data_IF_678655892152
#
_entry.id   IF_678655892152
#
_cell.length_a   1.000
_cell.length_b   1.000
_cell.length_c   1.000
_cell.angle_alpha   90.00
_cell.angle_beta   90.00
_cell.angle_gamma   90.00
#
_symmetry.space_group_name_H-M   'P 1'
#
loop_
_entity.id
_entity.type
_entity.pdbx_description
1 polymer ?
#
# COMPACT_ATOMS: atom_id res chain seq x y z
N UNK A 1 14.20 -36.26 -18.82
CA UNK A 1 13.50 -37.42 -18.75
C UNK A 1 14.05 -38.54 -17.19
N UNK A 2 13.07 -39.03 -17.11
CA UNK A 2 12.51 -40.48 -16.26
C UNK A 2 13.47 -41.37 -17.09
N UNK A 3 14.43 -42.63 -16.13
CA UNK A 3 15.53 -43.45 -16.99
C UNK A 3 14.20 -44.31 -17.58
N UNK A 4 13.18 -44.59 -16.69
CA UNK A 4 12.29 -45.68 -17.13
C UNK A 4 11.49 -44.95 -18.46
N UNK A 5 11.21 -43.60 -18.66
CA UNK A 5 10.52 -43.16 -19.97
C UNK A 5 11.66 -43.00 -21.04
N UNK A 6 12.87 -42.84 -21.10
CA UNK A 6 13.77 -43.63 -22.23
C UNK A 6 14.02 -44.41 -22.58
N UNK A 7 13.90 -45.57 -21.78
CA UNK A 7 14.26 -47.10 -22.02
C UNK A 7 12.83 -47.56 -22.88
N UNK A 8 11.85 -46.93 -22.60
CA UNK A 8 10.22 -47.19 -23.49
C UNK A 8 10.41 -46.62 -24.84
N UNK A 9 10.93 -45.72 -24.26
CA UNK A 9 11.43 -44.66 -26.04
C UNK A 9 12.19 -46.00 -26.56
N UNK A 10 13.32 -45.83 -26.44
CA UNK A 10 13.93 -47.06 -27.32
C UNK A 10 13.45 -48.06 -27.56
N UNK A 11 12.68 -48.81 -26.44
CA UNK A 11 12.23 -50.11 -26.84
C UNK A 11 10.90 -49.89 -28.29
N UNK A 12 10.44 -48.71 -28.07
CA UNK A 12 9.27 -48.44 -29.31
C UNK A 12 10.21 -48.07 -30.32
N UNK A 13 10.77 -47.39 -30.30
CA UNK A 13 11.88 -46.94 -31.78
C UNK A 13 12.68 -48.36 -32.62
N UNK A 14 13.24 -49.10 -31.42
CA UNK A 14 13.49 -50.20 -32.27
C UNK A 14 12.96 -51.44 -32.44
N UNK A 15 11.59 -51.81 -31.92
CA UNK A 15 10.72 -52.46 -32.18
C UNK A 15 10.16 -51.90 -33.45
N UNK A 16 9.79 -50.76 -33.93
CA UNK A 16 9.23 -49.93 -35.36
C UNK A 16 10.58 -50.19 -36.52
N UNK A 17 11.96 -50.03 -36.11
CA UNK A 17 12.94 -49.49 -37.05
C UNK A 17 13.55 -51.35 -37.61
N UNK A 18 13.36 -52.31 -36.86
CA UNK A 18 13.75 -53.92 -37.17
C UNK A 18 13.55 -54.43 -38.07
N UNK A 19 12.06 -54.01 -38.42
CA UNK A 19 11.89 -54.92 -40.34
C UNK A 19 12.58 -54.03 -41.04
N UNK A 20 13.30 -52.68 -40.97
CA UNK A 20 14.08 -52.14 -41.94
C UNK A 20 15.84 -52.62 -41.77
N UNK A 21 16.39 -53.36 -40.65
CA UNK A 21 17.53 -53.60 -40.33
C UNK A 21 18.42 -53.02 -39.49
N UNK A 22 17.53 -51.88 -39.30
CA UNK A 22 18.48 -50.29 -38.34
C UNK A 22 18.04 -50.33 -36.62
N UNK A 23 19.04 -50.18 -36.19
CA UNK A 23 18.55 -50.14 -34.94
C UNK A 23 19.17 -48.74 -34.60
N UNK A 24 18.17 -48.09 -33.35
CA UNK A 24 18.42 -46.68 -32.82
C UNK A 24 19.36 -47.59 -31.56
N UNK A 25 20.55 -46.57 -31.40
CA UNK A 25 21.15 -46.32 -30.32
C UNK A 25 21.91 -45.04 -29.66
N UNK A 26 20.81 -43.70 -30.52
CA UNK A 26 20.76 -42.95 -29.93
C UNK A 26 19.50 -41.58 -30.54
N UNK A 27 18.85 -40.95 -30.08
CA UNK A 27 17.94 -40.38 -30.27
C UNK A 27 17.89 -38.74 -29.59
N UNK A 28 17.55 -38.22 -30.07
CA UNK A 28 17.80 -36.51 -29.48
C UNK A 28 16.22 -35.69 -30.00
N UNK A 29 15.75 -35.76 -29.13
CA UNK A 29 14.25 -34.55 -28.96
C UNK A 29 14.75 -33.19 -29.18
N UNK A 30 14.11 -32.93 -30.43
CA UNK A 30 14.38 -31.61 -30.88
C UNK A 30 13.16 -30.22 -30.58
N UNK A 31 12.08 -31.03 -30.13
CA UNK A 31 10.77 -30.29 -30.09
C UNK A 31 9.89 -31.14 -29.00
N UNK A 32 9.43 -30.35 -27.60
CA UNK A 32 8.57 -30.86 -27.23
C UNK A 32 7.49 -29.37 -26.85
N UNK A 33 6.10 -30.10 -27.91
CA UNK A 33 4.90 -28.78 -27.20
C UNK A 33 4.30 -29.63 -26.07
N UNK A 34 4.11 -28.36 -25.04
CA UNK A 34 3.35 -27.94 -24.34
C UNK A 34 1.95 -28.05 -24.63
N UNK A 35 1.11 -29.54 -23.88
CA UNK A 35 -0.39 -29.28 -24.22
C UNK A 35 -0.98 -28.00 -23.87
N UNK A 36 -2.36 -27.68 -25.25
CA UNK A 36 -2.49 -26.45 -24.88
C UNK A 36 -3.75 -25.85 -23.59
N UNK A 37 -3.96 -27.29 -22.96
CA UNK A 37 -4.51 -26.90 -21.42
C UNK A 37 -3.39 -26.18 -20.59
N UNK A 38 -1.98 -27.16 -20.38
CA UNK A 38 -1.21 -27.09 -19.56
C UNK A 38 -0.61 -25.16 -20.03
N UNK A 39 -0.75 -24.81 -21.18
CA UNK A 39 -0.36 -23.32 -21.76
C UNK A 39 -1.25 -22.50 -21.16
N UNK A 40 -2.51 -23.00 -21.50
CA UNK A 40 -3.82 -22.22 -20.83
C UNK A 40 -3.95 -22.20 -19.18
N UNK A 41 -3.58 -23.19 -18.89
CA UNK A 41 -3.81 -23.05 -17.17
C UNK A 41 -2.06 -22.20 -16.73
N UNK A 42 -1.23 -22.22 -17.22
CA UNK A 42 -0.19 -21.19 -17.14
C UNK A 42 -0.21 -19.56 -16.89
N UNK A 43 -1.31 -19.66 -18.31
CA UNK A 43 -1.23 -17.85 -18.44
C UNK A 43 -2.66 -17.31 -17.68
N UNK A 44 -3.48 -18.09 -17.27
CA UNK A 44 -4.51 -17.82 -16.38
C UNK A 44 -3.77 -17.90 -14.49
N UNK A 45 -2.88 -18.88 -14.37
CA UNK A 45 -2.03 -18.54 -13.05
C UNK A 45 -1.40 -17.27 -12.98
N UNK A 46 -0.36 -16.95 -14.25
CA UNK A 46 0.12 -16.06 -14.23
C UNK A 46 -0.47 -14.82 -14.41
N UNK A 47 -1.69 -14.90 -14.65
CA UNK A 47 -2.75 -13.81 -14.75
C UNK A 47 -3.15 -13.37 -13.32
N UNK A 48 -3.60 -14.46 -12.52
CA UNK A 48 -3.82 -14.24 -10.87
C UNK A 48 -2.95 -14.01 -10.21
N UNK A 49 -1.82 -14.28 -10.10
CA UNK A 49 -0.45 -14.00 -9.30
C UNK A 49 -0.07 -12.27 -9.46
N UNK A 50 -0.57 -11.99 -10.81
CA UNK A 50 0.09 -10.55 -11.25
C UNK A 50 -0.98 -9.57 -10.71
N UNK A 51 -2.24 -10.21 -10.33
CA UNK A 51 -3.36 -9.31 -10.05
C UNK A 51 -3.53 -9.14 -8.65
N UNK A 52 -2.84 -10.54 -8.10
CA UNK A 52 -2.86 -10.68 -6.51
C UNK A 52 -2.19 -9.30 -6.17
N UNK A 53 -0.95 -9.87 -6.70
CA UNK A 53 0.23 -8.68 -6.13
C UNK A 53 -0.37 -7.02 -5.85
N UNK A 54 -0.51 -7.18 -7.22
CA UNK A 54 -1.26 -5.49 -7.02
C UNK A 54 -1.94 -5.07 -6.61
N UNK A 55 -3.17 -6.04 -5.94
CA UNK A 55 -4.01 -5.91 -5.26
C UNK A 55 -3.64 -5.43 -3.86
N UNK A 56 -2.87 -5.83 -3.19
CA UNK A 56 -1.91 -6.10 -2.39
C UNK A 56 -0.89 -4.87 -2.24
N UNK A 57 -0.26 -4.64 -3.22
CA UNK A 57 0.54 -3.15 -2.89
C UNK A 57 -0.39 -2.09 -3.28
N UNK A 58 -1.21 -2.14 -3.78
CA UNK A 58 -2.65 -0.85 -3.83
C UNK A 58 -2.93 -1.01 -2.48
N UNK A 59 -3.21 -1.77 -1.73
CA UNK A 59 -3.74 -1.76 -0.42
C UNK A 59 -2.72 -1.34 0.53
N UNK A 60 -1.76 -1.86 0.51
CA UNK A 60 -0.56 -1.40 1.50
C UNK A 60 -0.20 0.11 1.30
N UNK A 61 -0.17 0.44 -0.12
CA UNK A 61 -0.04 1.37 -0.67
C UNK A 61 -1.34 2.83 -0.06
N UNK A 62 -2.22 1.87 -0.05
CA UNK A 62 -3.31 3.06 0.31
C UNK A 62 -3.66 3.21 2.39
N UNK A 63 -2.91 1.74 2.62
CA UNK A 63 -2.68 2.24 4.47
C UNK A 63 -2.03 2.88 5.22
N UNK A 64 -0.89 2.69 4.28
CA UNK A 64 0.28 4.07 4.50
C UNK A 64 -0.01 5.03 3.77
N UNK A 65 -0.60 5.74 3.19
CA UNK A 65 -1.02 7.02 2.82
C UNK A 65 -2.31 7.46 4.18
N UNK A 66 -3.19 6.66 4.45
CA UNK A 66 -4.40 6.94 5.73
C UNK A 66 -3.51 6.81 6.94
N UNK A 67 -2.37 6.44 7.41
CA UNK A 67 -1.59 6.39 8.61
C UNK A 67 -1.05 7.54 8.63
N UNK A 68 0.12 8.26 7.21
CA UNK A 68 0.37 9.01 7.29
C UNK A 68 -0.08 10.45 7.49
N UNK A 69 -1.31 10.11 6.48
CA UNK A 69 -2.73 11.27 6.73
C UNK A 69 -3.08 11.91 8.32
N UNK A 70 -2.91 10.55 9.17
CA UNK A 70 -3.60 10.49 10.04
C UNK A 70 -2.60 10.98 11.57
N UNK A 71 -1.49 10.80 10.77
CA UNK A 71 0.13 10.90 11.50
C UNK A 71 0.13 12.74 11.75
N UNK A 72 0.36 12.99 10.26
CA UNK A 72 0.41 14.39 10.34
C UNK A 72 -0.92 15.51 11.08
N UNK A 73 -2.53 14.82 10.65
CA UNK A 73 -3.29 15.36 11.81
C UNK A 73 -2.81 15.21 13.73
N UNK A 74 -2.50 14.24 13.59
CA UNK A 74 -2.59 14.21 14.83
C UNK A 74 -1.04 14.88 15.72
N UNK A 75 -0.27 14.84 15.06
CA UNK A 75 0.77 16.49 15.00
C UNK A 75 0.24 17.18 14.98
N UNK A 76 -0.13 17.67 14.20
CA UNK A 76 -0.90 19.70 13.63
C UNK A 76 -1.66 19.86 14.86
N UNK A 77 -2.28 18.45 15.86
CA UNK A 77 -3.81 18.86 16.39
C UNK A 77 -2.32 18.95 18.11
N UNK A 78 -1.57 18.17 18.26
CA UNK A 78 -0.29 18.32 19.36
C UNK A 78 -0.02 19.92 19.02
N UNK A 79 0.74 20.23 18.24
CA UNK A 79 1.04 21.56 18.04
C UNK A 79 0.42 23.00 18.33
N UNK A 80 -0.89 22.75 18.08
CA UNK A 80 -1.95 23.26 18.79
C UNK A 80 -2.60 23.61 19.79
N UNK A 81 -2.85 21.95 20.66
CA UNK A 81 -2.75 22.52 21.89
C UNK A 81 -1.31 22.73 23.00
N UNK A 82 -0.41 22.33 22.23
CA UNK A 82 1.37 22.59 22.74
C UNK A 82 1.00 24.41 22.49
N UNK A 83 0.55 25.19 22.26
CA UNK A 83 0.94 26.11 21.50
C UNK A 83 -0.34 26.89 22.79
N UNK A 84 -1.53 26.25 22.68
CA UNK A 84 -2.30 26.67 23.73
C UNK A 84 -2.00 27.04 25.46
N UNK A 85 -1.34 25.75 25.21
CA UNK A 85 -1.17 25.64 26.61
C UNK A 85 0.64 26.42 27.17
N UNK A 86 1.04 26.83 26.20
CA UNK A 86 1.90 27.42 26.38
C UNK A 86 1.77 29.07 26.28
N UNK A 87 1.05 29.71 25.71
CA UNK A 87 0.17 31.00 25.94
C UNK A 87 -0.78 30.99 27.21
N UNK A 88 -1.51 29.78 27.88
CA UNK A 88 -1.99 30.30 28.70
C UNK A 88 -0.91 30.17 30.24
N UNK A 89 0.23 29.41 29.90
CA UNK A 89 1.43 29.47 30.63
C UNK A 89 1.87 30.72 31.15
N UNK A 90 1.93 32.26 29.92
CA UNK A 90 2.68 33.23 29.70
C UNK A 90 1.93 33.68 30.65
N UNK A 91 0.08 33.44 30.53
CA UNK A 91 -0.48 34.80 31.27
C UNK A 91 -1.77 34.08 32.65
N UNK A 92 -0.99 33.89 33.31
CA UNK A 92 -0.86 33.47 34.95
C UNK A 92 -1.98 34.60 35.84
N UNK A 93 -2.07 35.87 34.86
CA UNK A 93 -2.69 37.34 35.39
C UNK A 93 -3.92 37.42 35.15
N UNK A 94 -4.40 37.13 36.40
CA UNK A 94 -6.00 37.90 36.13
C UNK A 94 -7.01 37.95 35.16
N UNK A 95 -6.57 38.03 34.32
CA UNK A 95 -7.71 38.03 32.79
C UNK A 95 -8.25 36.91 31.50
N UNK A 96 -8.21 35.59 32.05
CA UNK A 96 -7.68 34.26 31.03
C UNK A 96 -8.38 34.01 29.93
N UNK A 97 -9.34 35.17 29.83
CA UNK A 97 -9.76 35.29 28.19
C UNK A 97 -9.18 35.87 26.88
N UNK A 98 -8.88 36.64 27.33
CA UNK A 98 -8.42 37.61 26.29
C UNK A 98 -6.48 37.08 25.81
N UNK A 99 -5.92 36.60 26.58
CA UNK A 99 -4.42 36.24 26.16
C UNK A 99 -4.86 34.51 25.64
N UNK A 100 -5.97 33.80 25.86
CA UNK A 100 -6.46 32.06 25.47
C UNK A 100 -6.81 32.74 23.62
N UNK A 101 -7.77 33.33 23.74
CA UNK A 101 -8.31 34.20 22.48
C UNK A 101 -7.33 34.32 21.49
N UNK A 102 -6.36 35.47 21.85
CA UNK A 102 -5.03 35.60 21.18
C UNK A 102 -4.28 34.28 21.14
N UNK A 103 -3.85 33.43 21.80
CA UNK A 103 -3.32 32.42 21.61
C UNK A 103 -3.61 31.45 20.44
N UNK A 104 -5.01 31.57 20.55
CA UNK A 104 -5.74 30.48 20.04
C UNK A 104 -6.06 31.20 18.62
N UNK A 105 -6.34 32.51 18.31
CA UNK A 105 -5.95 33.45 16.71
C UNK A 105 -5.13 33.41 16.58
N UNK A 106 -3.50 33.35 17.05
CA UNK A 106 -2.26 33.31 16.52
C UNK A 106 -1.79 31.73 15.65
N UNK A 107 -2.56 31.01 16.23
CA UNK A 107 -2.31 29.24 16.31
C UNK A 107 -3.76 29.38 14.97
N UNK A 108 -4.47 29.79 14.74
CA UNK A 108 -5.55 30.01 13.82
C UNK A 108 -4.57 30.86 12.76
N UNK A 109 -4.49 31.93 12.63
CA UNK A 109 -3.43 32.24 11.55
C UNK A 109 -2.69 31.86 10.99
N UNK A 110 -1.25 31.10 12.09
CA UNK A 110 -0.25 30.48 11.84
C UNK A 110 -0.83 29.32 11.09
N UNK A 111 -1.83 28.49 11.50
CA UNK A 111 -1.93 27.02 11.12
C UNK A 111 -2.76 27.42 9.61
N UNK A 112 -3.66 28.22 9.16
CA UNK A 112 -4.39 28.94 8.19
C UNK A 112 -3.07 29.20 7.34
N UNK A 113 -1.81 30.04 7.25
CA UNK A 113 -1.13 30.22 6.81
C UNK A 113 -0.38 29.29 5.97
N UNK A 114 0.12 27.90 6.51
CA UNK A 114 0.32 26.77 5.85
C UNK A 114 -0.93 26.02 5.31
N UNK A 115 -0.50 25.60 3.53
CA UNK A 115 -1.59 24.86 2.78
C UNK A 115 -2.14 23.74 2.96
N UNK A 116 -0.65 23.12 3.82
CA UNK A 116 -0.74 21.85 3.85
C UNK A 116 -2.04 21.44 5.18
N UNK A 117 -1.38 21.75 6.30
CA UNK A 117 -2.08 22.44 7.41
C UNK A 117 -3.60 22.35 7.50
N UNK A 118 -3.91 23.30 6.90
CA UNK A 118 -5.37 23.82 6.37
C UNK A 118 -6.16 22.54 5.90
N UNK A 119 -5.29 21.91 5.05
CA UNK A 119 -6.05 20.90 4.28
C UNK A 119 -6.42 20.02 5.57
N UNK A 120 -5.36 19.25 6.48
CA UNK A 120 -5.79 18.47 7.56
C UNK A 120 -6.16 18.85 8.86
N UNK A 121 -6.70 20.05 9.11
CA UNK A 121 -8.10 20.79 10.04
C UNK A 121 -8.97 20.59 9.72
N UNK A 122 -9.53 19.51 10.53
CA UNK A 122 -11.01 18.62 10.62
C UNK A 122 -11.70 20.35 10.64
N UNK A 123 -13.07 19.54 9.80
CA UNK A 123 -14.14 20.40 9.79
C UNK A 123 -14.83 21.00 11.71
N UNK A 124 -14.75 19.11 12.25
CA UNK A 124 -15.00 19.42 13.73
C UNK A 124 -13.76 20.19 14.42
N UNK A 125 -12.55 19.99 14.20
CA UNK A 125 -11.51 20.86 14.85
C UNK A 125 -12.00 22.27 14.97
N UNK A 126 -12.65 22.65 13.66
CA UNK A 126 -12.40 24.29 13.47
C UNK A 126 -13.73 24.45 14.42
N UNK A 127 -15.27 23.31 14.10
CA UNK A 127 -16.57 23.47 15.51
C UNK A 127 -15.81 23.79 16.02
N UNK A 128 -14.81 23.32 16.79
CA UNK A 128 -14.71 23.07 18.29
C UNK A 128 -13.81 24.29 19.15
N UNK A 129 -13.26 25.02 17.88
CA UNK A 129 -12.74 26.22 18.11
C UNK A 129 -13.59 27.30 18.11
N UNK A 130 -14.47 27.09 17.29
CA UNK A 130 -15.45 28.35 17.52
C UNK A 130 -16.43 27.96 18.60
N UNK A 131 -17.12 26.53 19.17
CA UNK A 131 -17.54 26.30 20.40
C UNK A 131 -17.35 26.99 21.82
N UNK A 132 -15.47 26.74 21.52
CA UNK A 132 -14.59 27.45 22.42
C UNK A 132 -14.42 29.28 22.24
N UNK A 133 -14.71 29.85 21.22
CA UNK A 133 -14.83 31.37 21.15
C UNK A 133 -16.19 31.99 21.53
N UNK A 134 -16.95 30.85 20.94
CA UNK A 134 -18.48 31.24 21.89
C UNK A 134 -18.54 30.93 23.34
N UNK A 135 -18.21 30.11 24.09
CA UNK A 135 -18.59 29.68 25.51
C UNK A 135 -17.40 30.98 26.12
N UNK A 136 -16.21 31.44 25.48
CA UNK A 136 -15.30 32.77 26.43
C UNK A 136 -15.91 33.99 26.13
N UNK A 137 -17.28 34.10 25.51
CA UNK A 137 -17.78 35.38 25.16
C UNK A 137 -19.05 35.72 26.18
#
# INVERSE_FOLDING_TARGET
MSPDAVQDIFTKLNSATNGFGVYVTDFQVLETKLPPEVEKHQKEYWMAEKQSLATIIDGQSKAFRIRTREKTRAEAQYDIILAIAEGLEKNRGGEFIEPVLLSLSGVLDESLREPLTRAYLAKETLDTLEQLRDLLK
#
